data_IF_757558436542
#
_entry.id   IF_757558436542
#
_cell.length_a   1.000
_cell.length_b   1.000
_cell.length_c   1.000
_cell.angle_alpha   90.00
_cell.angle_beta   90.00
_cell.angle_gamma   90.00
#
_symmetry.space_group_name_H-M   'P 1'
#
loop_
_entity.id
_entity.type
_entity.pdbx_description
1 polymer ?
#
# COMPACT_ATOMS: atom_id res chain seq x y z
N UNK A 1 10.03 -0.94 -24.73
CA UNK A 1 8.54 -1.63 -25.02
C UNK A 1 7.80 -1.82 -23.72
N UNK A 2 7.77 -0.64 -23.17
CA UNK A 2 6.99 -0.22 -21.85
C UNK A 2 6.72 1.10 -21.83
N UNK A 3 4.96 1.27 -23.33
CA UNK A 3 4.24 2.74 -22.99
C UNK A 3 3.87 2.26 -21.65
N UNK A 4 4.50 3.27 -20.59
CA UNK A 4 3.73 3.96 -19.53
C UNK A 4 2.40 4.92 -20.30
N UNK A 5 1.28 4.92 -20.57
CA UNK A 5 0.47 5.94 -21.21
C UNK A 5 -0.72 6.05 -19.97
N UNK A 6 -0.19 6.46 -18.83
CA UNK A 6 -1.13 7.44 -17.82
C UNK A 6 -1.38 8.62 -18.36
N UNK A 7 -2.33 8.71 -19.66
CA UNK A 7 -2.20 10.11 -20.36
C UNK A 7 -3.82 10.25 -19.35
N UNK A 8 -3.18 11.94 -19.17
CA UNK A 8 -4.49 12.69 -18.44
C UNK A 8 -5.85 12.31 -19.37
N UNK A 9 -7.11 12.52 -18.31
CA UNK A 9 -7.86 12.10 -19.41
C UNK A 9 -8.63 13.59 -20.26
N UNK A 10 -8.26 13.34 -21.71
CA UNK A 10 -9.34 14.54 -22.49
C UNK A 10 -10.47 13.98 -22.39
N UNK A 11 -11.67 14.60 -21.88
CA UNK A 11 -12.90 14.49 -21.52
C UNK A 11 -13.91 13.86 -22.85
N UNK A 12 -13.43 13.60 -24.13
CA UNK A 12 -13.59 13.00 -24.84
C UNK A 12 -13.58 12.06 -25.49
N UNK A 13 -12.50 11.25 -24.49
CA UNK A 13 -11.67 9.78 -24.76
C UNK A 13 -12.45 8.27 -24.00
N UNK A 14 -12.82 7.54 -24.35
CA UNK A 14 -13.53 6.93 -23.19
C UNK A 14 -12.27 6.03 -22.85
N UNK A 15 -12.27 5.36 -21.50
CA UNK A 15 -10.96 4.71 -21.29
C UNK A 15 -10.23 3.11 -21.87
N UNK A 16 -9.76 2.60 -21.70
CA UNK A 16 -9.96 1.37 -22.32
C UNK A 16 -10.41 0.75 -21.56
N UNK A 17 -10.84 -0.93 -22.20
CA UNK A 17 -11.51 -2.17 -21.36
C UNK A 17 -11.32 -2.04 -20.37
N UNK A 18 -9.90 -2.69 -20.53
CA UNK A 18 -8.90 -3.02 -19.60
C UNK A 18 -7.94 -1.99 -18.32
N UNK A 19 -8.52 -0.96 -18.45
CA UNK A 19 -8.10 0.29 -17.33
C UNK A 19 -7.75 -0.34 -16.16
N UNK A 20 -9.29 -0.88 -15.93
CA UNK A 20 -9.33 -1.14 -14.65
C UNK A 20 -8.85 -2.54 -14.50
N UNK A 21 -8.50 -3.44 -15.12
CA UNK A 21 -7.53 -4.60 -14.86
C UNK A 21 -5.82 -3.79 -15.06
N UNK A 22 -5.69 -2.92 -15.42
CA UNK A 22 -4.30 -2.08 -15.42
C UNK A 22 -4.23 -1.27 -14.00
N UNK A 23 -4.90 -0.78 -13.37
CA UNK A 23 -4.69 0.05 -12.23
C UNK A 23 -5.17 -1.26 -11.56
N UNK A 24 -5.37 -2.77 -11.31
CA UNK A 24 -5.47 -3.45 -9.98
C UNK A 24 -3.67 -3.92 -10.02
N UNK A 25 -3.37 -4.03 -11.73
CA UNK A 25 -2.06 -4.44 -11.14
C UNK A 25 -1.01 -3.55 -10.80
N UNK A 26 -1.20 -2.31 -10.82
CA UNK A 26 -0.33 -0.95 -10.77
C UNK A 26 -0.51 -1.29 -9.12
N UNK A 27 -1.47 -1.88 -8.58
CA UNK A 27 -2.10 -1.44 -7.10
C UNK A 27 -1.49 -2.27 -6.20
N UNK A 28 -2.09 -3.58 -7.05
CA UNK A 28 -0.87 -4.88 -6.32
C UNK A 28 0.52 -4.43 -6.85
N UNK A 29 1.23 -4.22 -7.19
CA UNK A 29 2.46 -3.87 -7.28
C UNK A 29 3.20 -2.72 -6.23
N UNK A 30 2.24 -1.96 -6.46
CA UNK A 30 2.34 -1.05 -5.25
C UNK A 30 2.45 -1.36 -4.00
N UNK A 31 1.30 -2.07 -3.66
CA UNK A 31 1.10 -3.09 -1.92
C UNK A 31 2.93 -3.79 -1.74
N UNK A 32 3.07 -4.52 -2.81
CA UNK A 32 4.78 -5.04 -2.23
C UNK A 32 5.30 -3.98 -2.35
N UNK A 33 5.77 -2.72 -2.77
CA UNK A 33 6.33 -1.57 -2.06
C UNK A 33 6.55 -1.61 -0.62
N UNK A 34 4.80 -1.33 -0.60
CA UNK A 34 4.51 -1.33 1.27
C UNK A 34 4.92 -2.39 1.87
N UNK A 35 4.60 -3.25 0.94
CA UNK A 35 5.47 -4.72 2.14
C UNK A 35 7.01 -4.63 2.45
N UNK A 36 7.79 -4.19 1.07
CA UNK A 36 8.72 -4.41 1.21
C UNK A 36 9.80 -3.18 2.32
N UNK A 37 8.91 -1.43 1.97
CA UNK A 37 9.28 -0.87 3.18
C UNK A 37 9.05 -0.62 4.32
N UNK A 38 7.80 -1.57 4.90
CA UNK A 38 7.62 -2.26 6.05
C UNK A 38 8.41 -3.34 6.90
N UNK A 39 8.87 -4.36 5.84
CA UNK A 39 9.48 -5.25 6.61
C UNK A 39 11.11 -4.82 6.67
N UNK A 40 11.65 -4.35 5.52
CA UNK A 40 13.14 -4.15 5.22
C UNK A 40 13.55 -2.49 5.65
N UNK A 41 13.17 -1.41 5.51
CA UNK A 41 13.36 -0.53 5.65
C UNK A 41 12.85 0.39 6.73
N UNK A 42 11.71 -0.44 7.33
CA UNK A 42 10.97 0.59 8.53
C UNK A 42 11.99 0.62 9.52
N UNK A 43 12.85 0.24 9.88
CA UNK A 43 13.81 0.99 10.81
C UNK A 43 14.70 2.17 10.62
N UNK A 44 14.81 2.36 9.37
CA UNK A 44 15.64 3.50 8.69
C UNK A 44 14.22 5.15 8.73
N UNK A 45 13.05 4.10 8.60
CA UNK A 45 11.98 5.18 8.69
C UNK A 45 11.59 5.75 10.07
N UNK A 46 12.00 4.71 10.97
CA UNK A 46 12.16 5.41 11.99
C UNK A 46 13.10 6.17 12.71
N UNK A 47 14.63 6.26 12.10
CA UNK A 47 15.58 6.77 12.32
C UNK A 47 15.25 8.41 12.02
N UNK A 48 14.92 8.62 10.67
CA UNK A 48 14.81 9.73 10.05
C UNK A 48 13.47 10.48 10.42
N UNK A 49 12.22 10.09 11.09
CA UNK A 49 11.43 10.46 11.85
C UNK A 49 10.01 10.46 10.63
N UNK A 50 10.49 9.51 9.33
CA UNK A 50 9.25 9.87 8.61
C UNK A 50 8.04 8.49 8.70
N UNK A 51 8.16 7.13 9.77
CA UNK A 51 7.42 6.64 9.73
C UNK A 51 5.86 7.09 10.06
N UNK A 52 5.51 8.12 10.44
CA UNK A 52 4.10 8.92 10.53
C UNK A 52 3.49 8.80 8.69
N UNK A 53 4.27 9.21 8.09
CA UNK A 53 3.97 9.70 6.94
C UNK A 53 3.76 8.30 5.36
N UNK A 54 4.30 7.24 6.18
CA UNK A 54 4.41 6.18 5.87
C UNK A 54 3.33 5.45 5.84
N UNK A 55 3.32 5.43 6.95
CA UNK A 55 1.68 4.73 7.96
C UNK A 55 0.70 5.68 7.44
N UNK A 56 0.42 7.51 6.90
CA UNK A 56 -0.81 7.71 6.33
C UNK A 56 -1.23 7.48 4.70
N UNK A 57 -0.06 7.31 4.53
CA UNK A 57 -0.13 6.62 3.11
C UNK A 57 -0.26 5.27 2.41
N UNK A 58 -0.14 4.66 3.83
CA UNK A 58 -0.68 2.81 3.39
C UNK A 58 -1.60 3.25 3.76
N UNK A 59 -2.44 3.54 4.89
CA UNK A 59 -3.78 3.75 5.50
C UNK A 59 -4.82 3.97 4.42
N UNK A 60 -4.45 5.55 3.93
CA UNK A 60 -4.99 5.66 2.64
C UNK A 60 -5.11 4.80 1.42
N UNK A 61 -4.06 4.05 1.11
CA UNK A 61 -3.83 3.16 -0.02
C UNK A 61 -4.94 1.95 0.38
N UNK A 62 -4.62 1.73 1.72
CA UNK A 62 -5.53 0.35 2.36
C UNK A 62 -6.81 0.28 2.23
N UNK A 63 -7.58 1.74 2.50
CA UNK A 63 -8.92 1.64 2.36
C UNK A 63 -9.27 1.86 0.78
N UNK A 64 -8.48 2.82 0.05
CA UNK A 64 -9.05 2.84 -1.11
C UNK A 64 -9.10 1.71 -2.42
N UNK A 65 -8.31 0.63 -1.93
CA UNK A 65 -7.81 -0.79 -2.43
C UNK A 65 -9.09 -1.77 -1.85
N UNK A 66 -9.55 -1.37 -0.90
CA UNK A 66 -10.28 -2.71 -0.18
C UNK A 66 -11.68 -2.10 -0.64
N UNK A 67 -12.06 -0.99 -0.81
CA UNK A 67 -13.25 0.02 -0.99
C UNK A 67 -13.93 -0.31 -2.34
N UNK A 68 -12.77 0.01 -3.29
CA UNK A 68 -12.74 -0.56 -4.81
C UNK A 68 -12.27 -2.31 -5.26
N UNK A 69 -11.96 -2.59 -4.47
CA UNK A 69 -11.58 -4.15 -4.64
C UNK A 69 -10.48 -4.17 -5.73
N UNK A 70 -9.52 -3.51 -5.85
CA UNK A 70 -8.52 -3.57 -6.33
C UNK A 70 -7.38 -4.40 -6.27
N UNK A 71 -7.26 -5.27 -4.94
CA UNK A 71 -6.27 -5.91 -4.56
C UNK A 71 -7.10 -6.85 -3.88
N UNK A 72 -6.93 -8.55 -3.97
CA UNK A 72 -7.10 -9.14 -3.53
C UNK A 72 -6.76 -9.34 -1.77
N UNK A 73 -7.47 -9.48 -0.97
CA UNK A 73 -7.63 -10.00 0.04
C UNK A 73 -6.31 -11.15 0.28
N UNK A 74 -6.00 -12.38 -0.26
CA UNK A 74 -5.16 -12.89 -0.28
C UNK A 74 -3.94 -12.46 -0.30
N UNK A 75 -3.57 -11.35 -1.25
CA UNK A 75 -2.52 -10.40 -1.51
C UNK A 75 -2.04 -9.93 -0.23
N UNK A 76 -3.31 -9.10 0.23
CA UNK A 76 -3.35 -7.80 1.54
C UNK A 76 -3.36 -8.87 2.85
N UNK A 77 -2.90 -10.31 2.72
CA UNK A 77 -2.52 -11.02 3.99
C UNK A 77 -1.32 -10.89 4.30
N UNK A 78 -0.29 -10.50 3.69
CA UNK A 78 1.29 -10.33 4.08
C UNK A 78 1.08 -9.53 5.24
N UNK A 79 0.30 -8.09 5.19
CA UNK A 79 0.65 -6.64 6.18
C UNK A 79 -0.76 -6.98 7.10
N UNK A 80 -1.33 -8.16 7.31
CA UNK A 80 -2.45 -8.00 8.20
C UNK A 80 -2.76 -7.35 9.21
N UNK A 81 -1.82 -8.20 9.84
CA UNK A 81 -1.51 -7.82 11.75
C UNK A 81 -1.43 -6.81 11.31
N UNK A 82 -0.30 -6.00 10.64
CA UNK A 82 0.08 -4.76 11.09
C UNK A 82 -0.56 -3.65 10.62
N UNK A 83 -2.10 -4.11 9.65
CA UNK A 83 -2.65 -3.48 9.27
C UNK A 83 -3.89 -2.67 10.25
N UNK A 84 -4.43 -4.20 10.95
CA UNK A 84 -4.93 -4.45 11.86
C UNK A 84 -4.76 -2.92 13.11
N UNK A 85 -3.81 -3.58 13.64
CA UNK A 85 -3.09 -2.13 14.74
C UNK A 85 -2.92 -0.66 14.13
N UNK A 86 -2.26 -0.59 12.61
CA UNK A 86 -2.65 0.69 12.46
C UNK A 86 -4.03 1.55 12.40
N UNK A 87 -4.54 0.68 11.99
CA UNK A 87 -6.66 0.81 11.95
C UNK A 87 -6.75 1.16 13.29
N UNK A 88 -6.49 0.52 14.27
CA UNK A 88 -6.65 0.27 15.84
C UNK A 88 -6.36 1.72 16.53
N UNK A 89 -4.72 2.08 16.60
CA UNK A 89 -4.18 3.03 17.07
C UNK A 89 -4.31 4.49 16.62
N UNK A 90 -4.58 5.57 17.51
CA UNK A 90 -4.23 6.74 17.13
C UNK A 90 -2.81 7.52 17.68
N UNK A 91 -2.40 6.83 18.19
CA UNK A 91 -0.74 6.81 18.39
C UNK A 91 0.13 5.63 18.35
N UNK A 92 1.32 6.35 17.56
CA UNK A 92 2.36 5.39 16.91
C UNK A 92 3.27 4.38 17.53
N UNK A 93 3.35 4.29 18.96
CA UNK A 93 4.52 4.08 19.35
C UNK A 93 4.42 2.03 19.60
N UNK A 94 4.00 1.42 19.18
CA UNK A 94 3.58 -0.23 19.23
C UNK A 94 4.12 -0.75 18.07
N UNK A 95 4.68 -0.07 16.74
CA UNK A 95 4.81 -1.39 15.76
C UNK A 95 6.27 -1.78 15.67
N UNK A 96 7.00 -1.61 16.01
CA UNK A 96 8.44 -2.20 16.70
C UNK A 96 8.55 -3.70 16.59
N UNK A 97 7.35 -3.73 17.68
CA UNK A 97 7.37 -5.13 17.98
C UNK A 97 6.57 -6.41 17.45
N UNK A 98 5.50 -5.48 16.46
CA UNK A 98 5.40 -6.42 15.46
C UNK A 98 5.96 -6.55 14.12
N UNK A 99 6.96 -5.56 13.51
CA UNK A 99 7.62 -5.94 12.19
C UNK A 99 8.69 -7.15 12.79
N UNK A 100 9.02 -7.34 14.13
CA UNK A 100 9.91 -7.96 14.60
C UNK A 100 9.24 -9.47 14.35
N UNK A 101 8.06 -10.06 14.53
CA UNK A 101 7.21 -11.09 14.20
C UNK A 101 6.68 -11.27 12.84
N UNK A 102 6.95 -10.14 12.03
CA UNK A 102 6.42 -10.61 10.45
C UNK A 102 8.04 -10.84 9.73
N UNK A 103 8.77 -11.03 10.89
CA UNK A 103 10.14 -11.19 9.92
C UNK A 103 11.26 -12.77 10.34
N UNK A 104 10.27 -12.99 11.38
CA UNK A 104 10.73 -14.68 12.40
C UNK A 104 10.17 -15.50 12.04
#
# INVERSE_FOLDING_TARGET
MISVSIEVCFSDIPFPKDFRQICKKILTRLFRVFVHVYIHHFDRLIDIGAEPHVNTLYKHFYFFVTEHSMVSSKELEALKEMTERLLESSHNRRFRHVQAKLVG
#
